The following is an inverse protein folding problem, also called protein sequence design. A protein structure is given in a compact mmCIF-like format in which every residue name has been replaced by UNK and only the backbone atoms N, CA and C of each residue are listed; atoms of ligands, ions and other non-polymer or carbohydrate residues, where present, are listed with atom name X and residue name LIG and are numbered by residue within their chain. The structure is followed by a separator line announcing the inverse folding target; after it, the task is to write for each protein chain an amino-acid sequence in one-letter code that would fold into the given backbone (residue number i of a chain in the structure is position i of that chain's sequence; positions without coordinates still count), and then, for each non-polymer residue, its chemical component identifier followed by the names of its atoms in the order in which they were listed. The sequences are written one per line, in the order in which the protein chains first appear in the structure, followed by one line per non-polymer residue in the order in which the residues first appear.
data_IF_010473945916
#
_entry.id   IF_010473945916
#
_cell.length_a   1.000
_cell.length_b   1.000
_cell.length_c   1.000
_cell.angle_alpha   90.00
_cell.angle_beta   90.00
_cell.angle_gamma   90.00
#
_symmetry.space_group_name_H-M   'P 1'
#
loop_
_entity.id
_entity.type
_entity.pdbx_description
1 polymer ?
#
# COMPACT_ATOMS: atom_id res chain seq x y z
N UNK A 1 12.04 -4.68 6.61
CA UNK A 1 13.10 -4.76 6.31
C UNK A 1 13.70 -3.02 7.27
N UNK A 2 14.82 -3.14 6.93
CA UNK A 2 15.59 -1.73 7.43
C UNK A 2 16.52 -1.63 6.10
N UNK A 3 16.43 -0.05 5.65
CA UNK A 3 17.38 0.34 4.53
C UNK A 3 18.31 1.35 5.48
N UNK A 4 19.42 1.63 5.56
CA UNK A 4 20.31 2.72 6.06
C UNK A 4 20.73 3.53 5.21
N UNK A 5 20.11 4.51 5.00
CA UNK A 5 20.56 5.86 4.19
C UNK A 5 21.28 6.95 4.47
N UNK A 6 22.00 7.42 3.47
CA UNK A 6 23.28 8.60 3.85
C UNK A 6 24.30 7.73 4.53
N UNK A 7 24.78 6.21 4.52
CA UNK A 7 25.27 5.85 5.12
C UNK A 7 26.77 6.06 5.00
N UNK A 8 27.30 7.19 3.93
CA UNK A 8 28.96 7.47 3.88
C UNK A 8 28.89 8.16 2.47
N UNK A 9 29.58 8.89 2.47
CA UNK A 9 30.04 9.87 1.28
C UNK A 9 30.89 9.35 0.26
N UNK A 10 31.36 9.07 -0.78
CA UNK A 10 32.25 9.02 -1.56
C UNK A 10 32.64 10.11 -2.10
N UNK A 11 33.94 10.96 -1.80
CA UNK A 11 35.02 11.48 -2.31
C UNK A 11 34.69 11.92 -3.97
N UNK A 12 34.15 12.25 -5.13
CA UNK A 12 34.65 12.53 -6.28
C UNK A 12 36.02 12.15 -6.63
N UNK A 13 36.71 12.97 -6.18
CA UNK A 13 37.49 13.56 -7.03
C UNK A 13 39.18 12.73 -5.97
N UNK A 14 38.98 11.84 -4.84
CA UNK A 14 40.10 11.07 -4.50
C UNK A 14 39.43 9.68 -4.26
N UNK A 15 38.41 9.17 -3.80
CA UNK A 15 37.31 7.83 -3.65
C UNK A 15 37.42 7.80 -2.73
N UNK A 16 37.85 8.72 -1.83
CA UNK A 16 37.75 8.49 0.01
C UNK A 16 36.39 8.20 0.43
N UNK A 17 36.14 7.35 1.35
CA UNK A 17 34.62 7.01 2.31
C UNK A 17 34.86 8.41 3.70
N UNK A 18 33.98 9.18 3.68
CA UNK A 18 33.96 10.07 4.23
C UNK A 18 32.47 9.98 5.56
N UNK A 19 32.52 9.38 6.48
CA UNK A 19 31.01 8.88 7.13
C UNK A 19 30.64 10.47 8.10
N UNK A 20 30.02 11.14 7.32
CA UNK A 20 29.06 12.56 7.39
C UNK A 20 28.58 12.44 8.71
N UNK A 21 27.75 11.12 8.79
CA UNK A 21 27.14 10.75 9.46
C UNK A 21 27.34 9.49 10.28
N UNK A 22 26.73 9.15 11.46
CA UNK A 22 26.92 7.50 12.08
C UNK A 22 26.72 6.35 10.83
N UNK A 23 27.56 5.63 11.41
CA UNK A 23 27.48 4.25 10.47
C UNK A 23 26.82 2.91 11.32
N UNK A 24 26.10 2.05 10.80
CA UNK A 24 25.41 0.95 11.44
C UNK A 24 24.08 1.28 11.92
N UNK A 25 23.73 2.35 12.29
CA UNK A 25 22.40 2.77 12.80
C UNK A 25 21.72 1.88 12.64
N UNK A 26 21.30 2.14 11.18
CA UNK A 26 20.30 1.13 10.32
C UNK A 26 20.13 -0.39 10.95
N UNK A 27 21.71 -0.91 10.72
CA UNK A 27 22.11 -2.71 11.08
C UNK A 27 21.52 -2.60 12.44
N UNK A 28 21.65 -2.26 13.61
CA UNK A 28 21.69 -2.15 14.67
C UNK A 28 20.16 -2.35 15.11
N UNK A 29 19.24 -1.14 14.68
CA UNK A 29 17.79 -0.97 14.17
C UNK A 29 17.15 -2.25 14.10
N UNK A 30 17.79 -3.01 13.11
CA UNK A 30 17.09 -4.19 12.05
C UNK A 30 17.27 -5.47 13.06
N UNK A 31 18.50 -5.46 13.61
CA UNK A 31 18.86 -6.70 14.86
C UNK A 31 17.84 -6.37 16.00
N UNK A 32 17.35 -4.86 16.31
CA UNK A 32 17.05 -4.88 17.94
C UNK A 32 15.26 -5.37 17.45
N UNK A 33 14.85 -5.07 16.04
CA UNK A 33 13.39 -5.26 15.98
C UNK A 33 13.34 -6.86 15.23
N UNK A 34 14.32 -7.68 14.89
CA UNK A 34 13.92 -8.83 14.72
C UNK A 34 13.84 -8.71 13.10
N UNK A 35 13.93 -7.55 12.49
CA UNK A 35 13.54 -7.63 10.70
C UNK A 35 15.66 -7.79 9.73
N UNK A 36 15.28 -8.28 8.67
CA UNK A 36 16.22 -8.12 7.74
C UNK A 36 17.01 -6.91 7.59
N UNK A 37 18.60 -6.59 7.77
CA UNK A 37 18.69 -5.43 7.11
C UNK A 37 19.23 -5.81 5.97
N UNK A 38 18.52 -4.53 5.10
CA UNK A 38 18.65 -4.54 3.80
C UNK A 38 19.62 -4.23 2.48
N UNK A 39 20.30 -3.84 3.52
CA UNK A 39 21.62 -2.75 2.70
C UNK A 39 21.96 -1.25 3.60
N UNK A 40 22.90 -0.23 2.76
CA UNK A 40 23.30 0.71 3.07
C UNK A 40 22.80 1.54 1.66
N UNK A 41 22.84 2.84 1.67
CA UNK A 41 22.80 3.91 0.35
C UNK A 41 23.86 4.62 0.63
N UNK A 42 25.21 5.18 0.25
CA UNK A 42 25.93 6.06 0.24
C UNK A 42 24.93 7.70 -0.48
N UNK A 43 25.61 8.15 0.42
CA UNK A 43 25.03 9.87 0.20
C UNK A 43 25.96 9.98 -1.58
N UNK A 44 25.08 10.19 -2.57
CA UNK A 44 25.56 10.34 -4.01
C UNK A 44 24.91 11.97 -4.42
N UNK A 45 25.61 12.83 -5.18
CA UNK A 45 24.87 14.02 -5.10
C UNK A 45 23.50 13.79 -6.59
N UNK A 46 24.05 12.72 -7.45
CA UNK A 46 23.47 12.31 -8.45
C UNK A 46 21.68 11.73 -8.41
N UNK A 47 21.88 11.44 -7.07
CA UNK A 47 20.33 11.25 -6.17
C UNK A 47 19.50 12.17 -6.79
N UNK A 48 20.13 13.13 -6.18
CA UNK A 48 19.54 14.48 -6.35
C UNK A 48 18.89 14.89 -7.77
N UNK A 49 19.62 15.56 -8.28
CA UNK A 49 20.17 15.71 -9.85
C UNK A 49 18.93 14.50 -10.74
N UNK A 50 19.19 13.21 -10.62
CA UNK A 50 17.78 12.17 -11.07
C UNK A 50 16.78 12.28 -10.66
N UNK A 51 16.44 12.58 -9.53
CA UNK A 51 15.40 12.84 -8.04
C UNK A 51 14.63 14.25 -9.00
N UNK A 52 15.28 15.27 -9.31
CA UNK A 52 14.82 16.09 -9.77
C UNK A 52 14.00 16.16 -11.87
N UNK A 53 15.35 15.25 -12.31
CA UNK A 53 14.61 15.04 -13.63
C UNK A 53 13.66 13.57 -13.79
N UNK A 54 13.69 13.33 -12.83
CA UNK A 54 12.30 12.38 -12.80
C UNK A 54 13.19 11.05 -13.24
N UNK A 55 14.34 11.30 -13.72
CA UNK A 55 14.68 10.14 -14.08
C UNK A 55 15.55 8.64 -12.95
N UNK A 56 15.59 7.64 -13.01
CA UNK A 56 16.35 6.91 -11.85
C UNK A 56 17.59 6.68 -11.73
N UNK A 57 18.30 7.06 -11.27
CA UNK A 57 19.83 7.08 -10.81
C UNK A 57 20.12 5.62 -11.45
N UNK A 58 19.50 4.40 -10.90
CA UNK A 58 20.17 3.14 -11.15
C UNK A 58 20.00 2.78 -13.15
N UNK A 59 19.03 3.86 -14.02
CA UNK A 59 19.40 3.80 -15.41
C UNK A 59 20.25 4.69 -15.68
N UNK A 60 20.18 6.33 -15.13
CA UNK A 60 21.15 7.40 -15.41
C UNK A 60 22.07 7.01 -15.29
N UNK A 61 22.93 6.68 -14.17
CA UNK A 61 24.22 6.11 -13.55
C UNK A 61 24.15 4.98 -13.51
N UNK A 62 24.74 3.62 -13.61
CA UNK A 62 24.55 2.27 -13.56
C UNK A 62 25.48 1.73 -12.28
N UNK A 63 26.55 2.42 -12.77
CA UNK A 63 28.04 2.13 -12.14
C UNK A 63 28.33 2.84 -11.27
N UNK A 64 27.59 3.86 -10.46
CA UNK A 64 27.83 4.24 -9.26
C UNK A 64 27.61 3.12 -7.73
N UNK A 65 28.30 3.47 -6.55
CA UNK A 65 28.10 3.06 -5.61
C UNK A 65 26.58 2.94 -5.26
N UNK A 66 25.88 3.67 -5.20
CA UNK A 66 24.90 4.29 -4.82
C UNK A 66 23.49 3.27 -5.91
N UNK A 67 23.65 3.58 -7.35
CA UNK A 67 22.83 2.63 -7.97
C UNK A 67 23.23 0.88 -7.80
N UNK A 68 24.42 0.81 -7.16
CA UNK A 68 24.67 -0.75 -6.64
C UNK A 68 23.76 -1.04 -5.61
N UNK A 69 24.28 -0.16 -4.91
CA UNK A 69 23.36 -0.32 -3.73
C UNK A 69 21.86 -0.45 -3.37
N UNK A 70 21.10 0.41 -4.08
CA UNK A 70 19.88 0.09 -4.99
C UNK A 70 19.21 -1.52 -5.35
N UNK A 71 20.58 -1.90 -6.34
CA UNK A 71 20.25 -2.93 -7.31
C UNK A 71 19.91 -4.47 -5.81
N UNK A 72 21.21 -4.19 -5.35
CA UNK A 72 21.41 -4.95 -4.08
C UNK A 72 20.16 -5.47 -3.30
N UNK A 73 19.98 -4.38 -2.99
CA UNK A 73 18.54 -4.04 -2.06
C UNK A 73 17.41 -4.92 -2.45
N UNK A 74 16.93 -4.25 -3.87
CA UNK A 74 15.96 -4.47 -4.90
C UNK A 74 16.08 -6.15 -5.02
N UNK A 75 17.45 -6.96 -5.25
CA UNK A 75 17.43 -8.33 -5.40
C UNK A 75 17.17 -9.09 -4.15
N UNK A 76 17.80 -8.25 -3.17
CA UNK A 76 16.80 -8.93 -1.64
C UNK A 76 15.67 -9.01 -1.45
N UNK A 77 15.22 -8.12 -1.52
CA UNK A 77 14.03 -7.25 -1.62
C UNK A 77 13.51 -8.84 -2.20
N UNK A 78 13.03 -8.93 -3.61
CA UNK A 78 12.52 -9.81 -4.85
C UNK A 78 12.86 -11.34 -3.86
N UNK A 79 13.83 -11.88 -3.36
CA UNK A 79 14.32 -13.15 -3.10
C UNK A 79 13.17 -13.46 -1.86
N UNK A 80 12.63 -12.00 -1.50
CA UNK A 80 12.23 -12.47 0.33
C UNK A 80 10.39 -12.09 0.21
N UNK A 81 10.26 -11.37 -1.20
CA UNK A 81 8.75 -11.39 -1.31
C UNK A 81 8.19 -12.64 -1.72
N UNK A 82 7.36 -13.28 -1.10
CA UNK A 82 6.41 -14.25 -2.19
C UNK A 82 5.36 -13.55 -2.65
N UNK A 83 4.94 -13.74 -3.63
CA UNK A 83 3.34 -13.50 -3.87
C UNK A 83 3.16 -14.42 -3.16
N UNK A 84 1.48 -13.22 -2.87
CA UNK A 84 0.69 -13.63 -1.96
C UNK A 84 -0.64 -13.93 -3.02
N UNK A 85 -1.85 -14.89 -2.74
CA UNK A 85 -3.10 -15.03 -3.61
C UNK A 85 -3.85 -13.70 -2.90
N UNK A 86 -4.20 -13.27 -4.13
CA UNK A 86 -5.25 -11.98 -3.38
C UNK A 86 -6.24 -11.61 -4.86
N UNK A 87 -6.13 -10.44 -4.64
CA UNK A 87 -7.13 -9.68 -6.13
C UNK A 87 -5.82 -10.13 -7.12
N UNK A 88 -6.60 -9.66 -8.52
CA UNK A 88 -5.66 -9.49 -9.47
C UNK A 88 -4.89 -8.35 -9.48
N UNK A 89 -3.60 -7.70 -9.54
CA UNK A 89 -2.96 -6.62 -9.25
C UNK A 89 -2.15 -6.48 -10.83
N UNK A 90 -2.03 -5.51 -11.56
CA UNK A 90 -3.19 -4.28 -11.00
C UNK A 90 -4.47 -4.32 -11.53
N UNK A 91 -5.47 -4.15 -10.82
CA UNK A 91 -6.99 -3.74 -11.36
C UNK A 91 -6.97 -2.26 -11.18
N UNK A 92 -8.29 -2.23 -12.09
CA UNK A 92 -8.82 -0.68 -12.00
C UNK A 92 -10.38 -0.75 -12.25
N UNK A 93 -11.42 -0.38 -11.76
CA UNK A 93 -12.76 -0.38 -11.44
C UNK A 93 -13.07 0.61 -11.75
N UNK A 94 -14.10 0.81 -12.66
CA UNK A 94 -15.27 1.78 -12.55
C UNK A 94 -16.44 1.45 -11.60
N UNK A 95 -17.43 2.08 -10.98
CA UNK A 95 -18.23 1.46 -10.22
C UNK A 95 -19.46 1.35 -11.05
N UNK A 96 -19.45 2.59 -11.99
CA UNK A 96 -20.39 2.47 -13.30
C UNK A 96 -20.60 1.15 -14.16
N UNK A 97 -19.45 0.09 -14.00
CA UNK A 97 -19.31 -1.10 -15.22
C UNK A 97 -20.12 -2.15 -14.26
N UNK A 98 -20.80 -2.65 -14.75
CA UNK A 98 -21.21 -4.17 -14.13
C UNK A 98 -20.15 -5.15 -14.25
N UNK A 99 -18.48 -4.51 -14.19
CA UNK A 99 -17.73 -5.70 -14.01
C UNK A 99 -17.64 -6.71 -12.38
N UNK A 100 -17.39 -7.57 -12.50
CA UNK A 100 -16.92 -8.10 -11.01
C UNK A 100 -15.87 -8.72 -11.53
N UNK A 101 -14.59 -8.46 -9.89
CA UNK A 101 -13.59 -9.28 -9.99
C UNK A 101 -13.91 -10.83 -10.15
N UNK A 102 -13.42 -11.45 -10.88
CA UNK A 102 -14.02 -13.11 -11.20
C UNK A 102 -13.63 -13.65 -9.84
N UNK A 103 -14.63 -14.22 -9.18
CA UNK A 103 -14.29 -15.01 -8.07
C UNK A 103 -13.90 -16.49 -7.89
N UNK A 104 -12.14 -16.28 -7.37
CA UNK A 104 -11.36 -17.96 -7.47
C UNK A 104 -12.49 -18.92 -7.02
N UNK A 105 -12.18 -19.88 -6.98
CA UNK A 105 -12.89 -21.23 -6.71
C UNK A 105 -11.85 -21.02 -4.66
N UNK A 106 -12.89 -21.21 -3.63
CA UNK A 106 -12.75 -21.59 -2.46
C UNK A 106 -10.91 -22.28 -2.35
N UNK A 107 -10.12 -21.78 -1.55
CA UNK A 107 -8.83 -22.85 -1.63
C UNK A 107 -9.09 -23.37 -0.21
N UNK A 108 -9.54 -24.69 -0.38
CA UNK A 108 -9.66 -25.61 0.98
C UNK A 108 -8.38 -25.68 1.66
N UNK A 109 -8.60 -25.44 2.58
CA UNK A 109 -6.97 -25.80 3.72
C UNK A 109 -6.54 -24.40 4.19
N UNK A 110 -6.86 -23.05 4.59
CA UNK A 110 -5.83 -22.07 5.53
C UNK A 110 -7.05 -22.24 6.92
N UNK A 111 -5.87 -22.93 7.88
CA UNK A 111 -6.43 -22.72 9.22
C UNK A 111 -6.39 -20.94 9.80
N UNK A 112 -7.56 -20.99 10.15
CA UNK A 112 -7.67 -19.60 10.59
C UNK A 112 -6.17 -18.90 11.09
N UNK A 113 -5.69 -17.82 10.91
CA UNK A 113 -4.69 -16.79 11.36
C UNK A 113 -3.67 -15.91 10.42
N UNK A 114 -4.08 -16.11 8.74
CA UNK A 114 -3.17 -15.64 7.95
C UNK A 114 -4.39 -14.42 8.04
N UNK A 115 -3.17 -12.87 7.38
CA UNK A 115 -4.50 -11.88 7.35
C UNK A 115 -5.34 -11.77 6.34
N UNK A 116 -6.81 -11.31 6.52
CA UNK A 116 -7.59 -11.70 5.39
C UNK A 116 -6.82 -11.04 4.25
N UNK A 117 -6.87 -11.93 3.25
CA UNK A 117 -7.26 -11.46 1.70
C UNK A 117 -8.16 -11.54 1.10
N UNK A 118 -8.47 -10.21 0.48
CA UNK A 118 -9.61 -10.16 -0.77
C UNK A 118 -9.43 -10.76 -1.50
N UNK A 119 -10.08 -12.03 -2.22
CA UNK A 119 -9.91 -12.72 -3.56
C UNK A 119 -10.99 -12.15 -4.68
N UNK A 120 -12.02 -11.36 -4.32
CA UNK A 120 -12.99 -11.09 -5.04
C UNK A 120 -13.64 -9.26 -4.60
N UNK A 121 -14.10 -8.74 -5.75
CA UNK A 121 -14.28 -7.49 -5.13
C UNK A 121 -15.80 -7.33 -6.27
N UNK A 122 -17.00 -6.82 -5.66
CA UNK A 122 -18.02 -6.83 -6.77
C UNK A 122 -19.13 -5.93 -6.36
N UNK A 123 -20.15 -5.14 -6.91
CA UNK A 123 -21.38 -4.50 -6.39
C UNK A 123 -22.53 -5.48 -6.51
N UNK A 124 -23.26 -5.33 -5.20
CA UNK A 124 -24.20 -5.91 -5.24
C UNK A 124 -25.49 -5.02 -5.83
N UNK A 125 -25.38 -3.98 -5.42
CA UNK A 125 -26.24 -2.76 -5.78
C UNK A 125 -25.67 -1.15 -6.07
N UNK A 126 -26.58 -0.35 -6.36
CA UNK A 126 -25.62 1.25 -6.08
C UNK A 126 -25.20 1.41 -4.87
N UNK A 127 -25.92 1.20 -3.20
CA UNK A 127 -24.41 1.53 -2.08
C UNK A 127 -24.09 0.28 -1.77
N UNK A 128 -23.59 -1.00 -1.97
CA UNK A 128 -22.80 -1.94 -1.79
C UNK A 128 -21.83 -2.88 -2.01
N UNK A 129 -21.21 -2.60 -1.74
CA UNK A 129 -19.65 -3.02 -1.63
C UNK A 129 -19.49 -4.59 -1.72
N UNK A 130 -19.22 -5.71 -2.02
CA UNK A 130 -19.39 -7.15 -1.35
C UNK A 130 -17.58 -7.54 -1.75
N UNK A 131 -17.26 -7.76 -0.73
CA UNK A 131 -15.60 -8.31 -0.55
C UNK A 131 -15.93 -9.62 -0.45
N UNK A 132 -15.56 -10.25 -1.23
CA UNK A 132 -15.14 -11.91 -1.09
C UNK A 132 -13.48 -11.86 -0.47
N UNK A 133 -13.65 -12.54 0.45
CA UNK A 133 -12.21 -13.12 1.36
C UNK A 133 -11.61 -14.81 1.17
N UNK A 134 -10.90 -14.71 1.09
CA UNK A 134 -9.98 -15.74 0.49
C UNK A 134 -10.60 -17.27 1.73
N UNK A 135 -11.06 -16.72 3.14
CA UNK A 135 -11.72 -17.94 3.73
C UNK A 135 -13.07 -18.22 3.53
N UNK A 136 -13.51 -17.77 2.42
CA UNK A 136 -14.69 -18.24 1.88
C UNK A 136 -16.02 -17.14 2.41
N UNK A 137 -15.83 -16.53 3.25
CA UNK A 137 -16.41 -15.08 4.20
C UNK A 137 -16.94 -14.22 2.55
N UNK A 138 -18.22 -13.29 2.74
CA UNK A 138 -18.92 -12.66 1.71
C UNK A 138 -19.00 -11.13 2.58
N UNK A 139 -18.27 -10.50 2.77
CA UNK A 139 -18.13 -9.10 3.45
C UNK A 139 -18.95 -8.09 2.92
N UNK A 140 -20.40 -7.24 2.84
CA UNK A 140 -20.89 -6.91 2.67
C UNK A 140 -21.03 -5.34 3.41
N UNK A 141 -20.41 -4.35 2.61
CA UNK A 141 -19.93 -3.05 3.20
C UNK A 141 -20.69 -1.87 2.37
N UNK A 142 -21.35 -1.17 3.40
CA UNK A 142 -22.00 0.21 2.86
C UNK A 142 -21.32 1.28 2.23
N UNK A 143 -21.80 1.25 1.38
CA UNK A 143 -20.58 2.39 0.21
C UNK A 143 -20.42 3.85 1.52
N UNK A 144 -21.38 4.12 2.19
CA UNK A 144 -21.18 5.66 3.10
C UNK A 144 -20.18 5.16 4.23
N UNK A 145 -20.53 3.89 4.75
CA UNK A 145 -19.99 3.68 5.80
C UNK A 145 -18.45 3.27 5.02
N UNK A 146 -18.32 2.74 4.11
CA UNK A 146 -16.59 2.78 3.49
C UNK A 146 -16.53 4.32 3.05
N UNK A 147 -16.82 5.32 2.92
CA UNK A 147 -16.43 6.63 2.90
C UNK A 147 -16.52 7.47 4.12
N UNK A 148 -16.60 6.93 4.96
CA UNK A 148 -16.71 7.46 6.79
C UNK A 148 -15.32 7.22 7.40
N UNK A 149 -15.22 5.91 6.78
CA UNK A 149 -14.53 5.31 7.80
C UNK A 149 -12.95 5.23 6.68
N UNK A 150 -12.49 6.53 5.78
CA UNK A 150 -11.74 6.89 5.25
C UNK A 150 -10.64 7.49 6.57
N UNK A 151 -8.93 7.09 6.31
CA UNK A 151 -8.29 7.43 7.15
C UNK A 151 -7.49 8.13 5.94
N UNK A 152 -7.37 8.75 5.57
CA UNK A 152 -6.55 9.86 4.24
C UNK A 152 -6.35 11.12 5.58
N UNK A 153 -5.02 11.90 5.15
CA UNK A 153 -4.95 13.03 5.59
C UNK A 153 -6.00 14.16 5.82
N UNK A 154 -6.64 13.85 4.80
CA UNK A 154 -8.12 15.04 4.56
C UNK A 154 -8.86 14.63 5.51
N UNK A 155 -8.89 13.45 5.81
CA UNK A 155 -10.17 12.87 6.62
C UNK A 155 -9.98 12.78 8.14
N UNK A 156 -8.69 12.54 8.44
CA UNK A 156 -7.95 12.14 9.90
C UNK A 156 -6.86 12.84 9.66
N UNK A 157 -6.62 13.58 10.99
CA UNK A 157 -5.88 14.33 11.19
C UNK A 157 -4.08 13.15 12.10
N UNK A 158 -2.99 14.20 11.77
CA UNK A 158 -2.17 12.53 11.16
C UNK A 158 -1.53 12.86 12.24
N UNK A 159 -1.79 13.64 13.20
CA UNK A 159 -0.93 13.81 14.51
C UNK A 159 -1.20 13.63 15.93
N UNK A 160 -2.85 13.84 15.88
CA UNK A 160 -3.49 13.74 16.30
C UNK A 160 -4.45 12.41 16.51
N UNK A 161 -4.62 11.89 15.13
CA UNK A 161 -5.55 11.01 14.61
C UNK A 161 -6.94 11.11 15.23
N UNK A 162 -7.38 12.08 14.89
CA UNK A 162 -8.80 12.86 14.92
C UNK A 162 -9.48 12.84 13.97
N UNK A 163 -10.75 11.94 13.74
CA UNK A 163 -11.55 12.62 12.51
C UNK A 163 -11.92 13.98 12.29
N UNK A 164 -11.30 15.01 10.80
CA UNK A 164 -11.28 15.89 10.57
C UNK A 164 -12.68 15.73 9.98
N UNK A 165 -13.11 14.65 8.81
CA UNK A 165 -14.47 14.42 8.37
C UNK A 165 -15.56 14.27 8.93
N UNK A 166 -16.21 15.45 8.81
CA UNK A 166 -17.25 15.99 9.21
C UNK A 166 -18.60 14.67 8.81
N UNK A 167 -19.04 13.57 9.34
CA UNK A 167 -19.91 12.81 8.73
C UNK A 167 -21.66 13.62 7.91
N UNK A 168 -21.93 14.33 8.80
CA UNK A 168 -22.82 15.14 7.94
C UNK A 168 -22.32 15.95 6.75
N UNK A 169 -21.17 15.69 6.37
CA UNK A 169 -20.97 16.72 5.02
C UNK A 169 -21.26 15.34 3.40
N UNK A 170 -20.81 14.24 4.02
CA UNK A 170 -21.29 13.14 3.47
C UNK A 170 -22.63 12.52 2.76
N UNK A 171 -22.61 13.02 1.64
CA UNK A 171 -24.11 12.44 0.59
C UNK A 171 -24.04 11.10 1.63
N UNK A 172 -26.04 11.39 1.88
CA UNK A 172 -26.82 10.03 2.14
C UNK A 172 -26.19 8.66 0.15
N UNK A 173 -26.64 9.54 -1.10
CA UNK A 173 -26.94 8.87 -1.88
C UNK A 173 -25.11 8.83 -2.40
N UNK A 174 -24.34 8.48 -2.08
CA UNK A 174 -23.03 8.51 -2.18
C UNK A 174 -22.56 7.42 -3.30
N UNK A 175 -21.80 7.26 -3.93
CA UNK A 175 -21.50 6.43 -4.49
C UNK A 175 -20.04 6.34 -4.62
N UNK A 176 -19.28 4.89 -4.92
CA UNK A 176 -17.56 5.07 -5.69
C UNK A 176 -17.98 5.40 -7.11
N UNK A 177 -16.74 6.11 -7.48
CA UNK A 177 -16.79 5.90 -9.01
C UNK A 177 -15.70 5.39 -9.74
N UNK A 178 -14.42 4.82 -8.82
CA UNK A 178 -13.58 4.02 -9.16
C UNK A 178 -13.10 3.14 -7.84
N UNK A 179 -12.44 2.46 -8.32
CA UNK A 179 -11.65 1.21 -7.28
C UNK A 179 -10.57 0.59 -7.89
N UNK A 180 -9.26 0.63 -7.32
CA UNK A 180 -8.33 0.30 -7.90
C UNK A 180 -7.14 -0.25 -7.11
N UNK A 181 -6.40 -1.12 -7.43
CA UNK A 181 -5.97 -2.16 -6.67
C UNK A 181 -4.72 -1.47 -6.07
N UNK A 182 -4.38 -1.06 -4.82
CA UNK A 182 -2.46 -0.59 -4.55
C UNK A 182 -2.03 -1.32 -3.66
N UNK A 183 -0.95 -1.67 -5.01
CA UNK A 183 0.35 -2.95 -4.37
C UNK A 183 -1.04 -4.13 -4.13
N UNK A 184 -0.06 -5.06 -2.95
CA UNK A 184 -1.14 -6.29 -2.60
C UNK A 184 -1.69 -5.94 -1.29
N UNK A 185 -1.88 -4.90 -0.78
CA UNK A 185 -2.33 -4.86 0.27
C UNK A 185 -3.49 -3.72 0.74
N UNK A 186 -4.16 -2.92 -0.12
CA UNK A 186 -5.03 -2.29 -0.20
C UNK A 186 -6.03 -1.92 -1.42
N UNK A 187 -6.73 -1.09 -1.07
CA UNK A 187 -7.66 -0.45 -2.26
C UNK A 187 -7.53 0.52 -2.61
N UNK A 188 -7.46 1.58 -3.75
CA UNK A 188 -7.72 3.03 -3.58
C UNK A 188 -9.65 2.91 -3.93
N UNK A 189 -10.03 4.19 -3.64
CA UNK A 189 -11.23 4.51 -3.58
C UNK A 189 -11.58 6.01 -4.14
N UNK A 190 -12.14 6.12 -5.16
CA UNK A 190 -12.93 7.67 -5.12
C UNK A 190 -14.30 8.07 -5.16
N UNK A 191 -14.77 8.40 -4.63
CA UNK A 191 -16.36 8.70 -4.25
C UNK A 191 -16.77 9.91 -5.14
N UNK A 192 -18.41 10.02 -5.12
CA UNK A 192 -19.01 11.07 -5.95
C UNK A 192 -19.05 12.40 -5.37
N UNK A 193 -18.47 12.37 -4.42
CA UNK A 193 -18.29 14.02 -3.64
C UNK A 193 -16.74 14.34 -4.08
N UNK A 194 -16.48 13.76 -4.77
CA UNK A 194 -15.04 14.00 -5.49
C UNK A 194 -13.89 14.18 -3.97
N UNK A 195 -13.86 13.06 -3.30
CA UNK A 195 -13.21 12.47 -2.49
C UNK A 195 -12.56 11.56 -3.54
N UNK A 196 -10.98 11.53 -3.92
CA UNK A 196 -9.76 10.37 -4.63
C UNK A 196 -8.94 10.02 -3.85
N UNK A 197 -8.57 10.54 -2.45
CA UNK A 197 -7.28 9.73 -1.55
C UNK A 197 -7.91 8.42 -0.55
N UNK A 198 -9.41 8.13 -0.98
CA UNK A 198 -9.59 6.97 -0.16
C UNK A 198 -8.47 5.58 0.03
N UNK A 199 -7.62 5.52 0.96
CA UNK A 199 -7.13 3.66 0.81
C UNK A 199 -7.30 3.35 1.72
N UNK A 200 -7.82 1.71 1.73
CA UNK A 200 -8.23 1.04 2.81
C UNK A 200 -7.31 -0.37 2.39
N UNK A 201 -6.47 -0.47 3.68
CA UNK A 201 -5.91 -1.85 3.41
C UNK A 201 -6.41 -2.68 3.75
N UNK A 202 -6.34 -4.08 3.67
CA UNK A 202 -7.32 -5.37 3.68
C UNK A 202 -7.59 -5.67 5.07
N UNK A 203 -6.64 -5.13 5.67
CA UNK A 203 -7.27 -5.31 7.34
C UNK A 203 -8.40 -4.33 7.87
N UNK A 204 -7.94 -2.89 7.38
CA UNK A 204 -8.66 -2.23 7.42
C UNK A 204 -10.29 -2.14 7.33
N UNK A 205 -10.60 -2.43 5.58
CA UNK A 205 -11.41 -3.04 5.33
C UNK A 205 -12.39 -4.38 5.81
N UNK A 206 -11.84 -5.43 6.13
CA UNK A 206 -11.72 -6.45 7.06
C UNK A 206 -12.13 -6.38 8.60
N UNK A 207 -12.34 -4.98 9.05
CA UNK A 207 -12.52 -4.74 10.68
C UNK A 207 -13.87 -4.00 10.29
N UNK A 208 -13.99 -3.92 9.36
CA UNK A 208 -14.99 -2.65 9.02
C UNK A 208 -16.43 -3.88 9.29
N UNK A 209 -17.88 -3.11 10.24
CA UNK A 209 -18.94 -3.55 9.81
C UNK A 209 -19.50 -3.99 8.65
N UNK A 210 -20.42 -5.19 8.61
CA UNK A 210 -20.50 -5.64 7.48
C UNK A 210 -21.99 -4.90 8.00
N UNK A 211 -22.63 -4.53 6.70
CA UNK A 211 -24.24 -3.95 6.60
C UNK A 211 -25.02 -4.87 6.76
N UNK A 212 -25.83 -4.44 7.53
CA UNK A 212 -27.77 -5.29 7.77
C UNK A 212 -28.02 -5.49 6.61
N UNK A 213 -28.35 -7.04 5.69
CA UNK A 213 -29.01 -6.95 5.06
C UNK A 213 -30.63 -7.10 5.60
N UNK A 214 -31.40 -6.26 5.09
CA UNK A 214 -32.78 -6.05 5.25
C UNK A 214 -33.12 -7.07 4.09
N UNK A 215 -33.83 -8.37 4.47
CA UNK A 215 -34.26 -9.44 3.51
C UNK A 215 -35.17 -8.78 3.24
N UNK A 216 -35.56 -8.51 1.57
CA UNK A 216 -36.75 -7.70 1.11
C UNK A 216 -37.88 -9.26 0.84
#
# INVERSE_FOLDING_TARGET
GIVENMSGFTCPSCGEVTHIFHQGGGEKIAASLGVPFLGAVPLDPAIVDCGDDGLPLVIAHPDTPAAQAYRDIAATLSGRVRAKPGLPTPFDWQWADDASTPKPAPVAGHPGGAAAVPVALHRRDGRTLVVGWQDGYDQLIDVRDLRLACRCAACVDEMSGRAVLVPATVPLNITPTRIWSIGNYAIGVSFSDGHQSGIYTFGHLRSMKAAEVEDV
#
